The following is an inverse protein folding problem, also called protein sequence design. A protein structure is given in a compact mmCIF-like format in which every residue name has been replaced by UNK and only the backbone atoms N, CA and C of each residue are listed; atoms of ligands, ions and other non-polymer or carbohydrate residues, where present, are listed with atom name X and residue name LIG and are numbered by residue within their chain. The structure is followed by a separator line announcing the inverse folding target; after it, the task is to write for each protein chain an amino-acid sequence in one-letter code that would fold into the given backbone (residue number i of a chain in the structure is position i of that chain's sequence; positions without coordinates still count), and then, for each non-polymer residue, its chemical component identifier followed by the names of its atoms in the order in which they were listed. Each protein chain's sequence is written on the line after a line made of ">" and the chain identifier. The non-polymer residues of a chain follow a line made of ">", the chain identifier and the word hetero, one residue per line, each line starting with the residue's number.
data_IF_807596442118
#
_entry.id   IF_807596442118
#
_cell.length_a   1.000
_cell.length_b   1.000
_cell.length_c   1.000
_cell.angle_alpha   90.00
_cell.angle_beta   90.00
_cell.angle_gamma   90.00
#
_symmetry.space_group_name_H-M   'P 1'
#
loop_
_entity.id
_entity.type
_entity.pdbx_description
1 polymer ?
#
# COMPACT_ATOMS: atom_id res chain seq x y z
N UNK A 1 43.60 -9.21 1.91
CA UNK A 1 44.45 -9.35 0.06
C UNK A 1 43.26 -10.35 -0.53
N UNK A 2 42.88 -9.63 -1.51
CA UNK A 2 42.52 -10.67 -2.71
C UNK A 2 42.52 -9.79 -3.96
N UNK A 3 43.23 -8.98 -4.42
CA UNK A 3 43.62 -8.27 -5.92
C UNK A 3 44.14 -9.17 -7.03
N UNK A 4 44.43 -9.99 -6.71
CA UNK A 4 44.92 -10.38 -8.31
C UNK A 4 44.15 -10.69 -9.21
N UNK A 5 44.90 -10.12 -10.52
CA UNK A 5 44.24 -10.85 -11.86
C UNK A 5 43.02 -10.21 -12.34
N UNK A 6 42.73 -8.96 -12.17
CA UNK A 6 41.21 -8.83 -13.11
C UNK A 6 41.82 -8.43 -14.42
N UNK A 7 42.99 -7.91 -14.63
CA UNK A 7 43.10 -7.32 -15.47
C UNK A 7 43.83 -8.37 -17.21
N UNK A 8 44.32 -9.78 -16.34
CA UNK A 8 44.39 -10.76 -16.98
C UNK A 8 43.61 -11.99 -17.43
N UNK A 9 42.64 -11.32 -16.89
CA UNK A 9 41.56 -12.54 -16.75
C UNK A 9 40.81 -12.94 -18.01
N UNK A 10 40.84 -14.44 -18.09
CA UNK A 10 40.31 -15.09 -19.63
C UNK A 10 38.50 -14.77 -19.28
N UNK A 11 38.08 -14.36 -20.71
CA UNK A 11 36.47 -13.88 -20.61
C UNK A 11 35.81 -15.07 -20.75
N UNK A 12 35.10 -15.31 -19.76
CA UNK A 12 34.22 -16.30 -19.26
C UNK A 12 33.36 -16.63 -20.82
N UNK A 13 33.04 -17.88 -21.00
CA UNK A 13 31.89 -18.35 -22.87
C UNK A 13 30.68 -17.39 -22.33
N UNK A 14 29.95 -16.61 -21.41
CA UNK A 14 28.53 -15.42 -21.09
C UNK A 14 29.69 -14.34 -21.38
N UNK A 15 30.54 -13.94 -21.18
CA UNK A 15 31.09 -12.47 -21.45
C UNK A 15 31.80 -12.78 -22.69
N UNK A 16 31.97 -13.56 -23.81
CA UNK A 16 32.17 -13.86 -25.21
C UNK A 16 31.05 -13.54 -26.14
N UNK A 17 29.40 -13.78 -25.14
CA UNK A 17 28.43 -13.76 -25.97
C UNK A 17 27.30 -12.61 -24.85
N UNK A 18 27.70 -11.55 -25.47
CA UNK A 18 27.13 -10.42 -24.65
C UNK A 18 25.38 -10.10 -24.45
N UNK A 19 24.67 -10.74 -25.60
CA UNK A 19 23.33 -11.24 -25.80
C UNK A 19 22.90 -12.23 -24.41
N UNK A 20 23.77 -13.21 -24.25
CA UNK A 20 23.46 -14.29 -23.43
C UNK A 20 23.65 -13.35 -21.92
N UNK A 21 24.86 -12.74 -21.77
CA UNK A 21 25.22 -12.32 -20.29
C UNK A 21 24.15 -11.54 -19.94
N UNK A 22 23.66 -10.70 -20.72
CA UNK A 22 22.36 -9.37 -20.43
C UNK A 22 20.70 -10.18 -20.05
N UNK A 23 20.68 -11.32 -20.28
CA UNK A 23 19.51 -12.03 -20.45
C UNK A 23 19.47 -12.95 -18.87
N UNK A 24 21.38 -13.59 -18.75
CA UNK A 24 21.04 -14.20 -17.56
C UNK A 24 20.99 -13.03 -16.55
N UNK A 25 21.87 -11.52 -16.76
CA UNK A 25 21.70 -10.83 -15.82
C UNK A 25 20.65 -10.34 -15.38
N UNK A 26 19.78 -9.80 -16.26
CA UNK A 26 18.21 -9.90 -16.18
C UNK A 26 17.08 -10.86 -15.36
N UNK A 27 17.27 -12.25 -15.58
CA UNK A 27 16.68 -13.06 -14.47
C UNK A 27 17.56 -13.12 -13.67
N UNK A 28 18.59 -13.39 -13.25
CA UNK A 28 19.21 -12.81 -11.81
C UNK A 28 18.76 -11.63 -10.93
N UNK A 29 18.58 -10.67 -11.55
CA UNK A 29 17.96 -8.83 -10.90
C UNK A 29 16.31 -9.55 -10.77
N UNK A 30 15.92 -9.97 -11.42
CA UNK A 30 14.35 -10.19 -11.39
C UNK A 30 14.17 -11.25 -10.34
N UNK A 31 14.84 -12.26 -10.07
CA UNK A 31 14.79 -13.34 -9.25
C UNK A 31 14.72 -12.85 -7.24
N UNK A 32 15.81 -11.72 -7.79
CA UNK A 32 16.72 -11.38 -6.34
C UNK A 32 15.21 -10.17 -6.16
N UNK A 33 14.50 -9.67 -7.01
CA UNK A 33 13.56 -8.37 -6.55
C UNK A 33 12.47 -9.73 -6.49
N UNK A 34 12.47 -10.29 -6.57
CA UNK A 34 11.42 -11.35 -6.52
C UNK A 34 11.68 -12.19 -4.49
N UNK A 35 12.49 -12.44 -4.13
CA UNK A 35 12.77 -13.04 -2.72
C UNK A 35 12.78 -11.34 -2.13
N UNK A 36 12.94 -10.55 -2.32
CA UNK A 36 12.83 -9.07 -1.43
C UNK A 36 11.42 -8.57 -1.39
N UNK A 37 10.25 -9.23 -2.27
CA UNK A 37 8.92 -8.76 -2.74
C UNK A 37 8.41 -9.77 -1.54
N UNK A 38 8.37 -10.93 -1.53
CA UNK A 38 8.06 -11.97 -0.51
C UNK A 38 7.70 -11.54 0.87
N UNK A 39 9.02 -10.79 1.25
CA UNK A 39 8.61 -10.57 2.63
C UNK A 39 7.78 -9.50 3.16
N UNK A 40 6.93 -8.72 2.58
CA UNK A 40 6.32 -7.95 2.87
C UNK A 40 4.74 -8.29 2.82
N UNK A 41 4.55 -9.48 2.55
CA UNK A 41 3.25 -9.96 2.06
C UNK A 41 2.56 -11.21 3.12
N UNK A 42 3.76 -11.10 4.45
CA UNK A 42 3.25 -11.86 5.50
C UNK A 42 1.66 -11.47 6.57
N UNK A 43 1.51 -10.35 6.13
CA UNK A 43 0.44 -9.64 6.97
C UNK A 43 -1.23 -9.57 5.93
N UNK A 44 -1.68 -10.79 5.22
CA UNK A 44 -2.88 -10.57 4.65
C UNK A 44 -3.39 -12.00 4.94
N UNK A 45 -3.13 -12.50 6.00
CA UNK A 45 -3.91 -13.55 6.72
C UNK A 45 -5.59 -12.94 7.11
N UNK A 46 -5.87 -11.86 6.13
CA UNK A 46 -7.59 -11.68 6.06
C UNK A 46 -7.98 -11.98 5.01
N UNK A 47 -8.10 -13.29 4.31
CA UNK A 47 -7.99 -14.00 2.90
C UNK A 47 -9.73 -13.67 2.40
N UNK A 48 -10.12 -12.16 2.38
CA UNK A 48 -11.22 -12.13 0.87
C UNK A 48 -10.78 -12.31 -0.15
N UNK A 49 -11.61 -12.92 -1.03
CA UNK A 49 -11.02 -13.20 -2.18
C UNK A 49 -10.95 -11.68 -3.03
N UNK A 50 -9.82 -11.56 -3.62
CA UNK A 50 -9.56 -10.39 -4.51
C UNK A 50 -10.58 -9.82 -5.35
N UNK A 51 -11.46 -9.16 -5.17
CA UNK A 51 -12.12 -8.50 -6.59
C UNK A 51 -11.15 -8.33 -7.55
N UNK A 52 -12.14 -8.91 -8.73
CA UNK A 52 -10.97 -8.41 -10.01
C UNK A 52 -11.90 -6.85 -9.97
N UNK A 53 -10.19 -5.88 -10.43
CA UNK A 53 -10.25 -4.24 -10.81
C UNK A 53 -11.66 -4.16 -11.29
N UNK A 54 -12.47 -4.91 -12.44
CA UNK A 54 -13.38 -4.31 -12.96
C UNK A 54 -14.48 -4.56 -12.20
N UNK A 55 -14.76 -5.63 -11.58
CA UNK A 55 -16.41 -5.61 -10.62
C UNK A 55 -15.34 -4.47 -9.06
N UNK A 56 -14.55 -4.18 -8.44
CA UNK A 56 -14.18 -3.10 -7.58
C UNK A 56 -14.83 -1.62 -8.25
N UNK A 57 -14.68 -1.69 -9.89
CA UNK A 57 -14.49 -0.40 -10.13
C UNK A 57 -16.81 -0.57 -10.71
N UNK A 58 -17.06 -1.42 -10.69
CA UNK A 58 -18.58 -1.48 -10.85
C UNK A 58 -19.56 -1.15 -9.45
N UNK A 59 -18.80 -1.85 -8.42
CA UNK A 59 -19.41 -1.39 -6.81
C UNK A 59 -19.25 0.21 -6.70
N UNK A 60 -17.82 0.71 -6.86
CA UNK A 60 -17.70 1.86 -6.16
C UNK A 60 -18.71 3.03 -7.18
N UNK A 61 -19.00 2.50 -8.22
CA UNK A 61 -20.23 3.83 -9.33
C UNK A 61 -21.69 3.21 -8.51
N UNK A 62 -21.96 2.05 -8.35
CA UNK A 62 -22.90 2.23 -7.49
C UNK A 62 -23.03 2.70 -6.28
N UNK A 63 -22.13 2.77 -5.17
CA UNK A 63 -22.35 3.55 -4.02
C UNK A 63 -22.22 4.32 -3.98
N UNK A 64 -21.64 5.41 -5.36
CA UNK A 64 -21.42 6.97 -5.63
C UNK A 64 -23.06 7.26 -6.39
N UNK A 65 -23.55 6.48 -6.86
CA UNK A 65 -25.15 6.74 -7.29
C UNK A 65 -26.03 7.04 -6.64
N UNK A 66 -25.88 5.59 -5.25
CA UNK A 66 -26.67 5.91 -4.17
C UNK A 66 -26.48 7.07 -2.85
N UNK A 67 -25.20 7.15 -2.83
CA UNK A 67 -24.93 8.79 -2.28
C UNK A 67 -25.30 9.74 -2.62
N UNK A 68 -25.34 9.46 -4.14
CA UNK A 68 -26.15 11.13 -4.65
C UNK A 68 -27.43 11.18 -4.69
N UNK A 69 -28.46 9.86 -5.02
CA UNK A 69 -29.31 9.98 -4.73
C UNK A 69 -29.97 10.22 -3.21
N UNK A 70 -29.31 9.31 -2.30
CA UNK A 70 -29.88 9.67 -1.30
C UNK A 70 -29.37 11.10 -0.41
N UNK A 71 -28.32 11.41 -1.18
CA UNK A 71 -28.54 13.47 -0.48
C UNK A 71 -28.90 14.31 -1.39
N UNK A 72 -29.84 13.82 -2.91
CA UNK A 72 -31.23 15.02 -3.32
C UNK A 72 -32.49 14.46 -2.55
N UNK A 73 -32.26 13.10 -1.87
CA UNK A 73 -33.57 13.28 -1.40
C UNK A 73 -33.63 13.71 0.45
N UNK A 74 -32.59 14.17 0.60
CA UNK A 74 -32.65 14.34 2.14
C UNK A 74 -32.58 15.81 2.71
N UNK A 75 -32.80 16.65 1.22
CA UNK A 75 -32.85 18.06 1.04
C UNK A 75 -34.57 18.72 1.57
N UNK A 76 -35.40 17.52 1.97
CA UNK A 76 -36.64 18.01 2.17
C UNK A 76 -37.34 17.41 3.83
N UNK A 77 -36.31 16.62 4.49
CA UNK A 77 -36.26 16.72 6.22
C UNK A 77 -35.99 17.13 7.03
N UNK A 78 -35.25 18.46 6.99
CA UNK A 78 -35.04 19.22 7.97
C UNK A 78 -36.64 20.15 8.57
N UNK A 79 -37.06 19.72 9.68
CA UNK A 79 -37.78 20.65 10.28
C UNK A 79 -36.97 21.56 11.06
N UNK A 80 -36.94 22.77 11.06
CA UNK A 80 -36.20 23.80 11.56
C UNK A 80 -36.37 24.13 12.55
N UNK A 81 -35.21 23.16 13.81
CA UNK A 81 -35.40 23.65 15.37
C UNK A 81 -34.59 24.58 15.45
N UNK A 82 -35.10 25.62 15.53
CA UNK A 82 -33.97 26.95 15.98
C UNK A 82 -33.82 26.89 17.41
N UNK A 83 -32.37 27.62 17.25
CA UNK A 83 -31.11 27.84 18.26
C UNK A 83 -31.55 27.72 19.62
N UNK A 84 -30.55 27.28 20.88
CA UNK A 84 -29.75 27.74 21.68
C UNK A 84 -28.60 27.61 21.99
N UNK A 85 -27.21 28.98 22.11
CA UNK A 85 -26.03 28.44 22.78
C UNK A 85 -26.03 28.35 23.78
N UNK A 86 -25.40 27.59 24.68
CA UNK A 86 -24.89 28.37 25.81
C UNK A 86 -23.72 26.53 26.08
N UNK A 87 -22.30 26.91 26.87
CA UNK A 87 -21.59 28.00 26.92
C UNK A 87 -19.68 27.26 27.24
N UNK A 88 -18.93 27.86 27.69
CA UNK A 88 -18.12 28.13 27.57
C UNK A 88 -17.50 27.22 28.92
N UNK A 89 -16.61 26.35 29.29
CA UNK A 89 -15.58 26.21 29.30
C UNK A 89 -14.42 25.05 29.77
N UNK A 90 -13.31 24.56 28.95
CA UNK A 90 -11.71 24.86 29.85
C UNK A 90 -11.15 23.45 30.17
N UNK A 91 -10.09 22.74 30.07
CA UNK A 91 -8.89 22.55 30.85
C UNK A 91 -8.48 21.48 30.50
N UNK A 92 -7.40 20.55 30.05
CA UNK A 92 -6.37 19.74 30.20
C UNK A 92 -6.45 19.04 31.59
N UNK A 93 -6.04 17.99 31.69
CA UNK A 93 -4.91 17.47 32.40
C UNK A 93 -4.17 16.35 31.77
N UNK A 94 -3.24 16.67 32.21
CA UNK A 94 -1.74 16.00 31.54
C UNK A 94 -1.47 14.66 32.77
N UNK A 95 -1.02 13.94 31.76
CA UNK A 95 0.01 12.54 32.43
C UNK A 95 -0.72 11.82 33.45
N UNK A 96 -0.52 10.87 33.56
CA UNK A 96 0.22 9.42 34.55
C UNK A 96 -0.17 8.65 33.80
N UNK A 97 1.45 8.31 33.71
CA UNK A 97 2.50 7.13 33.45
C UNK A 97 1.95 6.22 34.98
N UNK A 98 2.23 5.19 34.99
CA UNK A 98 1.61 4.25 35.80
C UNK A 98 2.82 2.63 34.92
N UNK A 99 3.56 2.69 35.62
CA UNK A 99 4.84 1.76 35.31
C UNK A 99 4.60 1.17 36.67
N UNK A 100 4.02 -0.49 36.18
CA UNK A 100 3.84 -1.67 37.04
C UNK A 100 4.68 -2.72 37.11
N UNK A 101 5.76 -2.65 37.92
CA UNK A 101 6.45 -4.17 38.76
C UNK A 101 7.61 -5.19 37.12
#
# INVERSE_FOLDING_TARGET
>A
MVGGDKINRPKTALQKNICKLTRVKKAQKKKQQQKNKGSKQSNNQRGGALISAKKKRLIMKQIKKQEKEANAMEVVTQPQIHKKPEGKTVKENKAEKMDTS
#
